data_IF_414821326777
#
_entry.id   IF_414821326777
#
_cell.length_a   1.000
_cell.length_b   1.000
_cell.length_c   1.000
_cell.angle_alpha   90.00
_cell.angle_beta   90.00
_cell.angle_gamma   90.00
#
_symmetry.space_group_name_H-M   'P 1'
#
loop_
_entity.id
_entity.type
_entity.pdbx_description
1 polymer ?
#
# COMPACT_ATOMS: atom_id res chain seq x y z
N UNK A 1 76.00 3.54 -18.14
CA UNK A 1 75.47 4.30 -17.37
C UNK A 1 73.78 4.30 -18.05
N UNK A 2 73.11 3.26 -17.37
CA UNK A 2 72.02 2.84 -17.67
C UNK A 2 70.82 3.33 -16.52
N UNK A 3 69.88 4.44 -16.78
CA UNK A 3 69.19 4.86 -15.97
C UNK A 3 67.68 3.90 -16.01
N UNK A 4 67.32 3.04 -14.76
CA UNK A 4 66.06 2.50 -14.57
C UNK A 4 64.72 3.18 -14.73
N UNK A 5 64.34 2.67 -15.38
CA UNK A 5 62.39 3.21 -15.66
C UNK A 5 61.81 2.46 -14.50
N UNK A 6 60.97 3.82 -14.15
CA UNK A 6 60.43 3.38 -12.46
C UNK A 6 58.85 3.38 -13.45
N UNK A 7 58.55 1.79 -13.11
CA UNK A 7 56.75 1.47 -13.61
C UNK A 7 56.12 1.93 -12.28
N UNK A 8 54.85 2.83 -12.72
CA UNK A 8 53.95 3.51 -11.79
C UNK A 8 53.05 2.06 -11.14
N UNK A 9 52.82 1.75 -10.22
CA UNK A 9 52.05 0.60 -9.08
C UNK A 9 50.47 0.95 -9.83
N UNK A 10 49.92 -0.20 -10.17
CA UNK A 10 48.99 -0.67 -10.41
C UNK A 10 47.96 -1.27 -9.48
N UNK A 11 48.25 -0.71 -8.37
CA UNK A 11 47.42 -1.74 -7.26
C UNK A 11 46.68 -0.29 -6.71
N UNK A 12 47.17 0.67 -6.97
CA UNK A 12 45.88 2.14 -6.60
C UNK A 12 44.66 1.87 -7.37
N UNK A 13 44.53 2.01 -8.32
CA UNK A 13 42.58 1.89 -9.26
C UNK A 13 42.00 0.61 -8.79
N UNK A 14 42.67 -0.54 -8.38
CA UNK A 14 41.52 -1.65 -7.99
C UNK A 14 40.90 -1.33 -6.59
N UNK A 15 41.79 -0.84 -5.71
CA UNK A 15 41.22 -0.46 -4.75
C UNK A 15 39.82 0.67 -4.39
N UNK A 16 40.17 1.82 -5.40
CA UNK A 16 38.75 2.48 -5.29
C UNK A 16 37.52 1.69 -6.40
N UNK A 17 37.61 0.99 -6.95
CA UNK A 17 36.24 -0.12 -7.58
C UNK A 17 35.64 -0.73 -6.65
N UNK A 18 36.06 -0.88 -5.45
CA UNK A 18 35.16 -1.62 -3.91
C UNK A 18 33.93 -1.28 -3.38
N UNK A 19 34.74 0.23 -3.74
CA UNK A 19 34.08 1.27 -2.40
C UNK A 19 32.59 1.98 -2.99
N UNK A 20 32.14 1.70 -3.95
CA UNK A 20 30.88 2.31 -5.16
C UNK A 20 29.26 0.93 -4.97
N UNK A 21 30.24 -0.46 -4.47
CA UNK A 21 28.75 -1.64 -4.58
C UNK A 21 28.44 -1.71 -3.07
N UNK A 22 28.87 -0.64 -2.41
CA UNK A 22 27.51 -0.65 -1.04
C UNK A 22 26.77 0.10 -0.78
N UNK A 23 26.02 0.95 -1.80
CA UNK A 23 25.39 1.70 -1.43
C UNK A 23 23.93 1.34 -2.48
N UNK A 24 23.70 0.02 -2.40
CA UNK A 24 22.47 -0.89 -2.87
C UNK A 24 21.26 -0.38 -1.33
N UNK A 25 21.26 0.08 -0.92
CA UNK A 25 20.36 0.53 0.68
C UNK A 25 19.06 -0.30 -0.26
N UNK A 26 18.27 -0.90 0.76
CA UNK A 26 16.80 -1.27 0.95
C UNK A 26 16.34 0.02 0.94
N UNK A 27 15.62 -0.03 -0.51
CA UNK A 27 14.20 0.89 -0.46
C UNK A 27 13.17 0.32 0.23
N UNK A 28 13.19 0.46 1.62
CA UNK A 28 12.32 0.44 2.63
C UNK A 28 11.38 1.67 2.31
N UNK A 29 10.14 1.34 2.06
CA UNK A 29 9.14 2.71 2.11
C UNK A 29 9.04 3.15 3.13
N UNK A 30 9.89 4.40 3.09
CA UNK A 30 9.84 5.80 4.77
C UNK A 30 8.68 6.38 4.40
N UNK A 31 7.76 6.32 5.54
CA UNK A 31 6.69 7.10 5.87
C UNK A 31 6.76 8.16 6.32
N UNK A 32 6.95 9.24 6.40
CA UNK A 32 6.76 10.39 7.68
C UNK A 32 5.67 9.96 8.73
N UNK A 33 5.83 9.95 9.90
CA UNK A 33 5.02 9.76 10.86
C UNK A 33 5.08 11.07 11.88
N UNK A 34 4.73 12.59 10.89
CA UNK A 34 4.28 13.84 11.52
C UNK A 34 3.08 13.94 10.18
N UNK A 35 2.21 14.99 11.23
CA UNK A 35 1.12 15.40 10.01
C UNK A 35 1.63 16.50 9.23
N UNK A 36 1.51 16.35 7.81
CA UNK A 36 2.06 17.80 7.06
C UNK A 36 1.26 19.02 7.45
N UNK A 37 1.27 19.90 7.16
CA UNK A 37 1.02 21.55 7.84
C UNK A 37 -0.28 21.58 6.74
N UNK A 38 -1.25 22.00 7.44
CA UNK A 38 -2.02 22.44 6.41
C UNK A 38 -3.00 21.55 5.63
N UNK A 39 -2.89 20.32 5.95
CA UNK A 39 -3.26 18.62 6.02
C UNK A 39 -4.65 18.42 6.91
N UNK A 40 -6.08 18.56 6.77
CA UNK A 40 -6.85 18.21 7.76
C UNK A 40 -7.85 17.06 6.76
N UNK A 41 -8.14 15.63 7.27
CA UNK A 41 -8.55 15.28 6.88
C UNK A 41 -9.82 15.10 7.06
N UNK A 42 -10.18 15.38 8.69
CA UNK A 42 -11.04 15.23 9.71
C UNK A 42 -12.52 15.70 8.82
N UNK A 43 -13.39 14.98 9.41
CA UNK A 43 -14.74 15.60 8.66
C UNK A 43 -15.82 14.23 7.96
N UNK A 44 -16.53 14.53 7.49
CA UNK A 44 -17.48 13.79 7.10
C UNK A 44 -17.51 13.58 5.10
N UNK A 45 -17.37 12.62 4.69
CA UNK A 45 -17.71 12.48 3.39
C UNK A 45 -18.28 11.70 2.62
N UNK A 46 -18.81 11.99 2.08
CA UNK A 46 -19.71 11.30 1.17
C UNK A 46 -19.32 10.76 -0.53
N UNK A 47 -19.81 9.85 -0.78
CA UNK A 47 -19.06 8.96 -2.04
C UNK A 47 -19.44 10.17 -3.45
N UNK A 48 -18.81 10.43 -4.22
CA UNK A 48 -19.17 10.60 -5.79
C UNK A 48 -19.41 9.59 -6.05
N UNK A 49 -20.40 8.86 -6.29
CA UNK A 49 -20.42 7.58 -7.80
C UNK A 49 -20.30 8.04 -9.36
N UNK A 50 -20.29 9.02 -9.47
CA UNK A 50 -20.15 9.58 -11.00
C UNK A 50 -18.42 9.63 -10.92
N UNK A 51 -17.91 10.17 -9.94
CA UNK A 51 -16.39 10.58 -10.45
C UNK A 51 -15.63 9.25 -9.35
N UNK A 52 -16.56 8.59 -9.20
CA UNK A 52 -15.64 6.99 -8.74
C UNK A 52 -15.82 6.04 -9.33
N UNK A 53 -14.58 4.92 -9.18
CA UNK A 53 -14.69 3.55 -10.27
C UNK A 53 -15.58 2.75 -9.63
N UNK A 54 -16.48 2.27 -10.31
CA UNK A 54 -17.38 0.76 -10.24
C UNK A 54 -16.02 -0.18 -9.80
N UNK A 55 -16.53 -0.16 -7.92
CA UNK A 55 -15.67 -1.71 -7.62
C UNK A 55 -16.46 -2.86 -8.30
N UNK A 56 -15.92 -4.24 -8.77
CA UNK A 56 -17.26 -5.25 -9.05
C UNK A 56 -17.14 -5.83 -7.95
N UNK A 57 -18.05 -6.74 -8.20
CA UNK A 57 -18.22 -7.67 -6.57
C UNK A 57 -17.23 -8.94 -6.52
N UNK A 58 -16.04 -8.43 -5.92
CA UNK A 58 -14.80 -9.47 -5.69
C UNK A 58 -14.99 -10.65 -4.60
N UNK A 59 -16.43 -10.58 -4.24
CA UNK A 59 -16.26 -11.88 -3.38
C UNK A 59 -16.98 -12.81 -4.01
N UNK A 60 -17.32 -12.57 -5.21
CA UNK A 60 -18.08 -13.68 -6.36
C UNK A 60 -17.46 -14.10 -7.65
N UNK A 61 -16.41 -13.29 -7.61
CA UNK A 61 -15.00 -13.44 -8.80
C UNK A 61 -14.68 -15.08 -8.81
N UNK A 62 -14.44 -15.30 -9.97
CA UNK A 62 -14.48 -16.82 -10.28
C UNK A 62 -13.28 -17.21 -10.10
N UNK A 63 -12.58 -18.20 -9.45
CA UNK A 63 -10.85 -17.93 -9.39
C UNK A 63 -10.30 -18.41 -10.59
N UNK A 64 -9.27 -17.72 -10.55
CA UNK A 64 -8.61 -17.68 -12.25
C UNK A 64 -7.84 -19.23 -12.38
N UNK A 65 -8.19 -19.52 -13.23
CA UNK A 65 -7.66 -20.92 -13.96
C UNK A 65 -6.01 -20.85 -13.52
N UNK A 66 -5.25 -21.98 -12.71
CA UNK A 66 -3.83 -21.58 -12.38
C UNK A 66 -3.51 -21.70 -14.02
N UNK A 67 -2.16 -20.87 -14.02
CA UNK A 67 -1.60 -20.84 -15.03
C UNK A 67 -0.62 -22.32 -14.92
N UNK A 68 -0.68 -22.93 -16.21
CA UNK A 68 -0.30 -24.69 -16.07
C UNK A 68 1.93 -25.06 -15.72
N UNK A 69 2.24 -24.01 -14.98
CA UNK A 69 3.62 -23.85 -14.80
C UNK A 69 4.00 -23.95 -13.26
N UNK A 70 3.26 -24.50 -12.27
CA UNK A 70 3.62 -25.25 -10.57
C UNK A 70 3.39 -26.50 -10.79
N UNK A 71 4.34 -27.46 -11.26
CA UNK A 71 4.51 -28.57 -11.03
C UNK A 71 5.38 -29.18 -10.06
N UNK A 72 5.22 -28.75 -8.91
CA UNK A 72 5.94 -28.97 -7.67
C UNK A 72 4.88 -29.49 -6.28
N UNK A 73 4.85 -30.50 -5.94
CA UNK A 73 4.07 -31.23 -4.98
C UNK A 73 3.96 -30.15 -3.67
N UNK A 74 2.64 -29.68 -3.47
CA UNK A 74 2.63 -28.52 -2.76
C UNK A 74 0.87 -29.33 -2.32
N UNK A 75 1.08 -28.93 -1.04
CA UNK A 75 -0.48 -29.43 -0.08
C UNK A 75 -1.61 -29.22 -0.42
N UNK A 76 -2.56 -30.34 -1.05
CA UNK A 76 -3.72 -29.62 -1.89
C UNK A 76 -4.57 -29.26 -1.15
N UNK A 77 -4.78 -28.93 0.01
CA UNK A 77 -5.51 -28.83 1.56
C UNK A 77 -5.09 -27.14 1.56
N UNK A 78 -4.06 -26.73 1.61
CA UNK A 78 -3.55 -25.09 1.51
C UNK A 78 -4.16 -24.40 -0.03
N UNK A 79 -4.04 -25.24 -0.59
CA UNK A 79 -4.16 -24.28 -1.94
C UNK A 79 -5.60 -24.58 -2.21
N UNK A 80 -7.05 -25.29 -1.08
CA UNK A 80 -8.04 -25.35 -1.82
C UNK A 80 -8.41 -23.52 -0.84
N UNK A 81 -7.93 -23.18 0.05
CA UNK A 81 -7.84 -21.81 0.84
C UNK A 81 -7.88 -20.83 -0.10
N UNK A 82 -6.90 -21.08 -0.94
CA UNK A 82 -6.44 -19.90 -1.80
C UNK A 82 -6.68 -19.16 -3.11
N UNK A 83 -7.78 -20.44 -3.79
CA UNK A 83 -8.64 -19.81 -5.00
C UNK A 83 -9.74 -19.13 -4.68
N UNK A 84 -9.85 -17.24 -4.78
CA UNK A 84 -10.66 -16.82 -4.69
C UNK A 84 -10.81 -16.16 -2.90
N UNK A 85 -9.90 -17.21 -2.29
CA UNK A 85 -10.22 -16.26 -1.02
C UNK A 85 -9.86 -15.18 -0.90
N UNK A 86 -8.53 -14.61 -1.25
CA UNK A 86 -7.78 -13.72 -1.04
C UNK A 86 -8.49 -11.98 -1.34
N UNK A 87 -9.15 -11.79 -2.57
CA UNK A 87 -9.57 -10.94 -2.86
C UNK A 87 -11.12 -10.53 -1.83
N UNK A 88 -11.76 -11.60 -1.88
CA UNK A 88 -13.11 -11.70 -1.36
C UNK A 88 -12.55 -11.45 0.19
N UNK A 89 -11.32 -11.60 0.77
CA UNK A 89 -11.09 -11.66 2.23
C UNK A 89 -10.62 -9.93 2.30
N UNK A 90 -10.02 -9.43 1.12
CA UNK A 90 -9.81 -8.21 0.97
C UNK A 90 -10.89 -7.18 0.85
N UNK A 91 -11.85 -7.75 -0.09
CA UNK A 91 -13.69 -6.73 -0.10
C UNK A 91 -14.16 -6.73 1.46
N UNK A 92 -13.94 -7.76 1.95
CA UNK A 92 -14.27 -7.99 3.40
C UNK A 92 -13.72 -6.69 4.35
N UNK A 93 -12.14 -6.50 4.29
CA UNK A 93 -11.48 -6.03 5.38
C UNK A 93 -11.59 -4.22 4.99
N UNK A 94 -11.44 -4.62 3.78
CA UNK A 94 -11.09 -2.93 3.33
C UNK A 94 -12.65 -2.16 2.69
N UNK A 95 -13.26 -1.99 3.52
CA UNK A 95 -14.40 -1.37 3.24
C UNK A 95 -14.61 0.10 2.65
N UNK A 96 -13.53 0.74 2.14
CA UNK A 96 -13.36 2.05 1.23
C UNK A 96 -13.67 1.44 0.00
N UNK A 97 -13.62 0.01 -0.21
CA UNK A 97 -14.16 -0.11 -1.77
C UNK A 97 -15.60 -0.14 -1.98
N UNK A 98 -16.04 0.13 -1.16
CA UNK A 98 -18.16 0.03 -0.71
C UNK A 98 -18.43 1.20 0.04
N UNK A 99 -18.21 1.56 0.54
CA UNK A 99 -18.48 2.69 1.73
C UNK A 99 -19.35 3.67 0.84
N UNK A 100 -20.08 3.87 1.41
CA UNK A 100 -21.14 5.60 0.65
C UNK A 100 -20.62 6.10 1.11
N UNK A 101 -20.17 6.35 2.98
CA UNK A 101 -19.82 7.69 3.81
C UNK A 101 -18.90 7.35 4.15
N UNK A 102 -17.63 8.28 4.71
CA UNK A 102 -16.73 8.04 5.41
C UNK A 102 -16.69 9.24 6.42
N UNK A 103 -15.85 8.97 7.56
CA UNK A 103 -16.29 9.72 8.52
C UNK A 103 -14.39 9.80 9.26
N UNK A 104 -13.48 10.86 9.32
CA UNK A 104 -12.25 10.64 9.37
C UNK A 104 -12.46 11.59 10.68
N UNK A 105 -11.42 11.21 11.80
CA UNK A 105 -11.00 11.68 12.75
C UNK A 105 -9.51 11.77 13.10
N UNK A 106 -8.93 12.88 12.27
CA UNK A 106 -7.46 13.09 12.49
C UNK A 106 -6.91 13.73 13.90
N UNK A 107 -5.72 12.73 14.10
CA UNK A 107 -5.00 13.30 15.14
C UNK A 107 -3.80 12.98 15.02
N UNK A 108 -2.75 13.59 16.27
CA UNK A 108 -1.03 13.87 16.02
C UNK A 108 -0.39 12.61 15.42
N UNK A 109 -0.82 11.66 16.12
CA UNK A 109 -0.46 10.03 15.83
C UNK A 109 -1.31 8.84 15.01
N UNK A 110 -2.00 9.90 14.85
CA UNK A 110 -3.18 8.38 14.30
C UNK A 110 -4.70 8.73 14.08
N UNK A 111 -5.27 7.81 12.90
CA UNK A 111 -6.74 8.57 12.33
C UNK A 111 -7.76 7.38 12.51
N UNK A 112 -8.99 7.91 13.00
CA UNK A 112 -10.14 6.97 13.05
C UNK A 112 -10.51 6.80 11.56
N UNK A 113 -11.00 5.95 11.08
CA UNK A 113 -12.03 6.01 9.96
C UNK A 113 -13.08 4.87 10.19
N UNK A 114 -13.97 5.55 10.07
CA UNK A 114 -15.55 5.42 10.29
C UNK A 114 -16.40 5.57 9.10
N UNK A 115 -16.06 3.62 8.25
CA UNK A 115 -17.08 3.68 6.67
C UNK A 115 -18.46 3.32 6.83
N UNK A 116 -19.49 3.60 6.52
CA UNK A 116 -20.64 3.84 6.61
C UNK A 116 -20.76 2.96 4.74
N UNK A 117 -21.69 1.96 4.94
CA UNK A 117 -22.42 1.12 5.65
C UNK A 117 -20.48 -0.04 5.95
N UNK A 118 -20.29 -0.26 7.14
CA UNK A 118 -19.06 -0.61 7.56
C UNK A 118 -18.19 -0.60 8.95
N UNK A 119 -17.14 -0.68 8.74
CA UNK A 119 -16.45 -0.88 10.62
C UNK A 119 -15.51 0.18 11.33
N UNK A 120 -15.68 0.79 12.06
CA UNK A 120 -14.34 1.53 12.79
C UNK A 120 -13.09 0.94 12.32
N UNK A 121 -12.43 1.63 11.64
CA UNK A 121 -10.92 1.16 11.71
C UNK A 121 -9.60 2.36 12.24
N UNK A 122 -9.18 2.30 13.30
CA UNK A 122 -7.96 3.22 14.11
C UNK A 122 -6.71 2.72 13.24
N UNK A 123 -6.02 3.46 12.52
CA UNK A 123 -5.08 3.55 11.75
C UNK A 123 -4.01 4.82 12.75
N UNK A 124 -3.18 4.09 13.35
CA UNK A 124 -1.15 4.73 13.76
C UNK A 124 -0.35 4.95 13.25
N UNK A 125 0.44 5.53 12.87
CA UNK A 125 1.36 6.13 12.31
C UNK A 125 2.63 4.66 12.33
N UNK A 126 3.47 4.59 11.58
CA UNK A 126 3.93 4.04 11.57
C UNK A 126 3.62 2.22 11.39
N UNK A 127 4.45 1.14 11.70
CA UNK A 127 4.34 -0.34 11.44
C UNK A 127 3.72 -0.54 12.77
N UNK A 128 2.36 -1.36 12.49
CA UNK A 128 1.49 -2.25 13.30
C UNK A 128 1.00 -3.39 12.75
N UNK A 129 1.07 -4.17 14.10
CA UNK A 129 0.10 -5.22 13.46
C UNK A 129 -1.59 -4.95 13.73
N UNK A 130 -2.34 -5.41 12.40
CA UNK A 130 -3.88 -5.69 12.83
C UNK A 130 -4.24 -6.71 12.22
N UNK A 131 -4.57 -7.60 13.46
CA UNK A 131 -5.31 -8.77 12.65
C UNK A 131 -4.12 -9.93 12.29
N UNK A 132 -4.74 -10.27 10.70
CA UNK A 132 -3.40 -10.92 9.71
C UNK A 132 -2.51 -9.47 9.40
N UNK A 133 -3.03 -8.30 9.22
CA UNK A 133 -2.59 -7.57 8.18
C UNK A 133 -1.38 -6.80 9.28
N UNK A 134 0.13 -7.10 8.87
CA UNK A 134 1.37 -6.08 8.79
C UNK A 134 0.58 -4.51 8.41
N UNK A 135 0.73 -3.70 8.87
CA UNK A 135 0.24 -2.56 8.34
C UNK A 135 1.43 -1.65 8.37
N UNK A 136 1.86 -0.49 7.76
CA UNK A 136 2.89 0.71 7.85
C UNK A 136 1.70 1.57 7.04
N UNK A 137 1.84 2.81 8.31
CA UNK A 137 0.89 3.98 7.89
C UNK A 137 1.69 5.18 8.30
N UNK A 138 1.54 5.86 7.52
CA UNK A 138 2.04 7.32 7.09
C UNK A 138 1.96 8.39 6.40
N UNK A 139 2.74 9.38 6.30
CA UNK A 139 2.14 10.59 5.10
C UNK A 139 3.89 10.35 4.32
N UNK A 140 3.20 10.65 2.56
CA UNK A 140 4.18 10.91 1.59
C UNK A 140 3.49 12.31 1.40
N UNK A 141 4.62 13.49 1.34
CA UNK A 141 4.26 14.54 1.18
C UNK A 141 2.95 15.32 1.82
N UNK A 142 1.94 15.44 1.12
CA UNK A 142 0.90 15.69 1.87
C UNK A 142 -0.87 14.34 1.40
N UNK A 143 -0.13 13.13 0.87
CA UNK A 143 -0.90 12.47 0.98
C UNK A 143 -0.62 10.79 2.45
N UNK A 144 -2.07 10.76 2.70
CA UNK A 144 -1.57 9.69 3.42
C UNK A 144 -1.59 8.28 3.15
N UNK A 145 -0.50 7.26 3.03
CA UNK A 145 -0.61 5.84 2.59
C UNK A 145 -0.22 5.09 4.08
N UNK A 146 -1.46 3.91 3.46
CA UNK A 146 -1.47 3.03 4.67
C UNK A 146 -1.36 1.78 3.74
N UNK A 147 -0.09 1.02 3.79
CA UNK A 147 -0.03 -0.22 3.22
C UNK A 147 -0.20 -1.50 4.04
N UNK A 148 -1.13 -2.11 3.79
CA UNK A 148 -1.33 -3.96 4.54
C UNK A 148 -0.91 -5.34 4.00
N UNK A 149 0.01 -5.51 4.14
CA UNK A 149 0.16 -6.99 3.53
C UNK A 149 0.11 -7.91 4.88
N UNK A 150 -0.83 -9.22 4.37
CA UNK A 150 -0.20 -10.32 4.63
C UNK A 150 -0.22 -11.37 3.97
N UNK A 151 0.74 -12.41 4.03
CA UNK A 151 1.24 -13.25 3.13
C UNK A 151 1.67 -12.59 1.38
N UNK A 152 0.78 -13.30 0.24
CA UNK A 152 1.11 -13.04 -0.78
C UNK A 152 0.04 -11.92 -1.28
N UNK A 153 -0.95 -11.33 -0.09
CA UNK A 153 -1.96 -10.04 -0.10
C UNK A 153 -1.12 -8.72 0.03
N UNK A 154 -1.09 -7.73 -0.28
CA UNK A 154 -1.04 -6.45 -0.86
C UNK A 154 -2.13 -5.66 -0.67
N UNK A 155 -2.23 -4.80 0.05
CA UNK A 155 -3.25 -3.41 -0.39
C UNK A 155 -2.78 -2.30 0.16
N UNK A 156 -2.54 -0.85 -1.21
CA UNK A 156 -2.23 -0.05 -0.16
C UNK A 156 -3.33 1.06 -0.71
N UNK A 157 -3.56 2.16 0.30
CA UNK A 157 -4.58 2.82 0.27
C UNK A 157 -4.11 4.69 0.11
N UNK A 158 -4.33 5.24 -0.50
CA UNK A 158 -3.59 6.72 -0.47
C UNK A 158 -4.75 7.54 -0.29
N UNK A 159 -5.00 8.78 0.50
CA UNK A 159 -5.64 9.11 0.35
C UNK A 159 -5.22 10.76 0.29
N UNK A 160 -6.13 11.89 -0.15
CA UNK A 160 -5.17 12.94 -0.59
C UNK A 160 -6.45 14.07 -0.85
N UNK A 161 -6.19 15.42 -0.14
CA UNK A 161 -7.64 16.31 -0.48
C UNK A 161 -7.22 17.46 -1.20
N UNK A 162 -7.63 17.06 -2.14
CA UNK A 162 -7.41 17.98 -3.77
C UNK A 162 -7.76 18.86 -3.40
N UNK A 163 -8.79 19.49 -2.74
CA UNK A 163 -9.59 20.76 -2.52
C UNK A 163 -9.85 20.42 -1.10
N UNK A 164 -10.50 21.63 -0.11
CA UNK A 164 -11.05 20.98 1.20
C UNK A 164 -12.27 20.44 1.42
N UNK A 165 -13.00 20.54 -0.01
CA UNK A 165 -14.08 19.65 0.28
C UNK A 165 -13.99 18.52 -0.99
N UNK A 166 -13.17 17.92 -1.30
CA UNK A 166 -13.01 16.88 -2.40
C UNK A 166 -11.19 16.00 -2.02
N UNK A 167 -11.43 14.55 -1.16
CA UNK A 167 -10.95 13.71 -1.30
C UNK A 167 -11.06 12.47 -2.27
N UNK A 168 -10.18 12.24 -2.17
CA UNK A 168 -9.47 11.30 -3.13
C UNK A 168 -8.67 9.87 -2.15
N UNK A 169 -9.36 8.78 -2.62
CA UNK A 169 -8.41 7.65 -2.04
C UNK A 169 -8.36 6.79 -3.38
N UNK A 170 -7.22 6.30 -3.66
CA UNK A 170 -6.53 5.52 -4.76
C UNK A 170 -6.60 3.92 -3.31
N UNK A 171 -7.07 2.79 -3.77
CA UNK A 171 -7.29 1.63 -3.32
C UNK A 171 -6.43 0.62 -4.57
N UNK A 172 -4.94 -0.10 -4.20
CA UNK A 172 -3.85 -0.65 -5.17
C UNK A 172 -4.39 -2.25 -4.59
N UNK A 173 -4.55 -2.88 -4.79
CA UNK A 173 -4.67 -4.16 -4.64
C UNK A 173 -3.67 -5.60 -5.30
N UNK A 174 -2.90 -5.97 -5.20
CA UNK A 174 -2.09 -7.17 -5.43
C UNK A 174 -2.20 -8.43 -4.59
N UNK A 175 -3.20 -9.40 -5.34
CA UNK A 175 -3.50 -10.74 -4.74
C UNK A 175 -3.71 -11.72 -5.29
N UNK A 176 -3.69 -13.16 -5.37
CA UNK A 176 -3.88 -14.05 -6.24
C UNK A 176 -3.23 -13.85 -7.71
N UNK A 177 -1.77 -12.88 -8.12
CA UNK A 177 -1.02 -13.10 -9.07
C UNK A 177 -2.10 -11.88 -10.13
N UNK A 178 -2.89 -11.12 -9.14
CA UNK A 178 -3.79 -9.85 -9.56
C UNK A 178 -3.36 -8.95 -9.24
N UNK A 179 -3.31 -7.69 -10.06
CA UNK A 179 -3.30 -5.90 -9.57
C UNK A 179 -4.51 -5.75 -10.44
N UNK A 180 -5.13 -5.02 -9.56
CA UNK A 180 -6.23 -4.14 -9.35
C UNK A 180 -6.03 -3.03 -8.39
N UNK A 181 -6.44 -1.73 -9.36
CA UNK A 181 -7.09 -0.33 -9.16
C UNK A 181 -8.18 0.11 -8.84
N UNK A 182 -8.39 1.17 -8.18
CA UNK A 182 -9.81 1.58 -8.18
C UNK A 182 -9.45 3.43 -7.47
N UNK A 183 -10.06 4.24 -7.58
CA UNK A 183 -10.18 5.75 -7.38
C UNK A 183 -11.98 5.47 -6.58
N UNK A 184 -11.80 5.91 -5.68
CA UNK A 184 -12.97 6.61 -4.48
C UNK A 184 -12.70 7.89 -4.43
N UNK A 185 -13.80 8.84 -4.86
CA UNK A 185 -13.87 10.04 -4.39
C UNK A 185 -15.21 10.33 -3.88
N UNK A 186 -14.81 11.52 -2.58
CA UNK A 186 -15.48 11.78 -1.55
C UNK A 186 -15.32 13.32 -1.62
N UNK A 187 -16.85 13.92 -1.47
CA UNK A 187 -17.08 15.25 -1.06
C UNK A 187 -17.82 15.15 0.45
N UNK A 188 -16.79 16.08 0.70
CA UNK A 188 -17.35 16.68 2.20
C UNK A 188 -18.75 17.03 2.43
N UNK A 189 -19.14 16.66 3.88
CA UNK A 189 -20.40 17.18 3.85
C UNK A 189 -20.36 18.44 4.94
N UNK A 190 -21.64 19.57 5.01
CA UNK A 190 -21.28 20.52 5.87
C UNK A 190 -21.23 19.89 7.24
#
# INVERSE_FOLDING_TARGET
MLQPTAYPSMNRALALACLISAMIGCTGIDLDTVNPVGVNLSGQWLVDFGDSDVVPDLRNRPPRKPSRRVQGSVNREALRVADGSALAFIAHDFQVLRADMLTIEQNVDSMGLDYQPGVYRDVSWGERQRGLWEVLAGWEEQQLVIISKARDMRVEERLQLVSPDLLKVWVFIDADGEQLEFLRVFNRQP
#
